data_IF_165681768479
#
_entry.id   IF_165681768479
#
_cell.length_a   1.000
_cell.length_b   1.000
_cell.length_c   1.000
_cell.angle_alpha   90.00
_cell.angle_beta   90.00
_cell.angle_gamma   90.00
#
_symmetry.space_group_name_H-M   'P 1'
#
loop_
_entity.id
_entity.type
_entity.pdbx_description
1 polymer ?
#
# COMPACT_ATOMS: atom_id res chain seq x y z
N UNK A 1 49.12 9.88 -0.69
CA UNK A 1 48.13 9.60 -1.68
C UNK A 1 46.77 9.24 -0.73
N UNK A 2 45.63 10.29 -0.65
CA UNK A 2 44.72 9.35 0.18
C UNK A 2 43.81 10.39 -0.12
N UNK A 3 43.00 9.95 -1.25
CA UNK A 3 41.34 10.69 -1.89
C UNK A 3 40.34 9.76 -1.45
N UNK A 4 39.73 10.63 -0.08
CA UNK A 4 38.61 10.49 0.55
C UNK A 4 37.23 10.00 -0.28
N UNK A 5 37.06 8.73 -0.05
CA UNK A 5 35.54 8.61 -1.02
C UNK A 5 34.59 9.43 -0.52
N UNK A 6 34.04 10.54 -0.95
CA UNK A 6 33.11 11.12 -0.81
C UNK A 6 31.90 10.90 -1.20
N UNK A 7 31.38 9.90 -0.07
CA UNK A 7 29.93 9.05 0.10
C UNK A 7 28.79 9.97 -0.51
N UNK A 8 28.50 9.75 -1.93
CA UNK A 8 27.05 10.06 -2.18
C UNK A 8 26.16 10.14 -1.26
N UNK A 9 25.63 10.83 -0.49
CA UNK A 9 24.13 11.24 -0.29
C UNK A 9 23.50 10.18 -0.95
N UNK A 10 22.67 9.05 -0.78
CA UNK A 10 21.49 8.10 -1.85
C UNK A 10 20.34 9.32 -1.43
N UNK A 11 20.29 10.37 -2.41
CA UNK A 11 19.04 11.40 -2.28
C UNK A 11 18.20 10.15 -2.84
N UNK A 12 17.85 9.73 -1.94
CA UNK A 12 15.88 8.79 -1.73
C UNK A 12 15.31 10.09 -2.49
N UNK A 13 14.29 9.77 -3.75
CA UNK A 13 13.52 10.78 -4.38
C UNK A 13 12.24 10.50 -3.24
N UNK A 14 12.46 11.75 -2.56
CA UNK A 14 10.89 12.01 -1.68
C UNK A 14 9.87 12.92 -2.41
N UNK A 15 8.67 12.51 -2.46
CA UNK A 15 7.38 13.35 -2.85
C UNK A 15 7.19 14.21 -1.94
N UNK A 16 7.05 15.73 -2.51
CA UNK A 16 7.03 16.66 -1.63
C UNK A 16 5.12 16.91 -1.79
N UNK A 17 4.73 16.64 -2.58
CA UNK A 17 3.43 16.96 -2.45
C UNK A 17 2.41 15.59 -3.21
N UNK A 18 1.15 15.73 -2.58
CA UNK A 18 0.24 14.44 -3.49
C UNK A 18 -0.36 15.40 -4.45
N UNK A 19 -0.52 16.81 -4.52
CA UNK A 19 -1.37 17.64 -4.89
C UNK A 19 -2.69 17.46 -5.30
N UNK A 20 -2.93 17.02 -4.37
CA UNK A 20 -4.29 16.53 -3.05
C UNK A 20 -4.44 17.06 -2.07
N UNK A 21 -5.97 18.31 -2.18
CA UNK A 21 -5.99 18.86 -1.12
C UNK A 21 -6.62 17.57 0.03
N UNK A 22 -5.59 17.76 1.44
CA UNK A 22 -6.03 17.10 2.54
C UNK A 22 -5.46 15.35 2.70
N UNK A 23 -4.79 15.32 1.59
CA UNK A 23 -4.13 14.05 1.23
C UNK A 23 -2.27 14.17 1.60
N UNK A 24 -2.29 14.20 2.72
CA UNK A 24 -0.48 14.60 3.26
C UNK A 24 0.73 12.84 3.00
N UNK A 25 1.25 13.59 2.34
CA UNK A 25 2.47 12.51 1.65
C UNK A 25 3.04 11.71 3.10
N UNK A 26 2.88 10.39 2.47
CA UNK A 26 3.52 9.44 3.49
C UNK A 26 5.26 8.84 2.91
N UNK A 27 5.54 9.22 4.15
CA UNK A 27 7.81 8.98 3.85
C UNK A 27 7.68 7.25 3.25
N UNK A 28 6.86 6.35 4.06
CA UNK A 28 7.11 4.88 4.57
C UNK A 28 5.88 4.21 3.78
N UNK A 29 5.28 4.50 2.55
CA UNK A 29 4.09 4.37 2.31
C UNK A 29 4.14 2.89 1.64
N UNK A 30 5.26 2.26 1.43
CA UNK A 30 5.25 0.82 0.65
C UNK A 30 5.15 0.38 2.40
N UNK A 31 5.88 0.52 2.76
CA UNK A 31 5.91 -0.49 4.51
C UNK A 31 4.54 -0.90 5.27
N UNK A 32 3.63 0.53 5.04
CA UNK A 32 2.40 0.78 5.57
C UNK A 32 1.41 -0.06 4.62
N UNK A 33 1.62 0.49 3.30
CA UNK A 33 0.60 -0.47 2.08
C UNK A 33 0.88 -2.12 2.73
N UNK A 34 2.20 -2.68 2.90
CA UNK A 34 2.03 -4.19 3.06
C UNK A 34 1.89 -4.04 4.22
N UNK A 35 2.00 -4.28 5.55
CA UNK A 35 1.31 -3.96 6.67
C UNK A 35 -0.57 -3.73 6.38
N UNK A 36 -0.73 -3.01 5.75
CA UNK A 36 -2.32 -2.99 5.75
C UNK A 36 -3.03 -3.95 4.68
N UNK A 37 -2.56 -4.30 3.85
CA UNK A 37 -3.07 -5.20 2.79
C UNK A 37 -2.60 -6.67 3.79
N UNK A 38 -1.86 -7.13 4.26
CA UNK A 38 -1.65 -8.47 5.22
C UNK A 38 -2.70 -8.41 6.50
N UNK A 39 -2.96 -7.20 7.18
CA UNK A 39 -4.10 -7.22 7.80
C UNK A 39 -5.44 -7.26 6.95
N UNK A 40 -5.66 -6.97 6.24
CA UNK A 40 -6.54 -6.95 5.02
C UNK A 40 -6.77 -9.23 5.09
N UNK A 41 -6.31 -9.23 4.49
CA UNK A 41 -5.81 -10.64 4.50
C UNK A 41 -5.97 -11.54 5.48
N UNK A 42 -5.59 -11.13 6.45
CA UNK A 42 -5.72 -11.74 8.19
C UNK A 42 -7.55 -11.48 8.84
N UNK A 43 -8.07 -10.26 8.27
CA UNK A 43 -9.49 -10.20 8.78
C UNK A 43 -10.58 -10.92 7.88
N UNK A 44 -10.17 -10.45 6.32
CA UNK A 44 -11.01 -11.08 5.29
C UNK A 44 -11.42 -12.39 5.60
N UNK A 45 -10.59 -13.43 6.35
CA UNK A 45 -10.82 -14.81 6.89
C UNK A 45 -11.95 -15.13 7.53
N UNK A 46 -12.30 -14.53 8.25
CA UNK A 46 -13.66 -14.24 8.81
C UNK A 46 -14.79 -14.24 8.46
N UNK A 47 -14.77 -13.66 7.13
CA UNK A 47 -15.99 -13.50 6.02
C UNK A 47 -16.09 -14.90 5.84
N UNK A 48 -17.30 -15.79 5.27
CA UNK A 48 -17.46 -16.47 4.88
C UNK A 48 -16.87 -17.12 3.26
N UNK A 49 -16.07 -18.42 2.80
CA UNK A 49 -15.89 -18.26 1.19
C UNK A 49 -16.36 -18.18 0.20
N UNK A 50 -17.91 -18.17 0.45
CA UNK A 50 -18.70 -18.57 -0.60
C UNK A 50 -18.96 -17.37 -1.19
N UNK A 51 -18.54 -15.73 -0.25
CA UNK A 51 -19.03 -14.69 -1.14
C UNK A 51 -18.67 -14.51 -1.69
N UNK A 52 -18.63 -13.28 -3.04
CA UNK A 52 -18.43 -13.00 -3.88
C UNK A 52 -17.35 -11.53 -3.67
N UNK A 53 -17.55 -10.92 -2.95
CA UNK A 53 -17.24 -10.10 -1.73
C UNK A 53 -15.34 -10.66 -1.35
N UNK A 54 -14.99 -11.58 -0.46
CA UNK A 54 -14.01 -11.82 0.03
C UNK A 54 -12.76 -12.68 -1.29
N UNK A 55 -13.91 -13.33 -2.12
CA UNK A 55 -13.15 -13.74 -3.49
C UNK A 55 -12.34 -12.39 -4.51
N UNK A 56 -13.24 -11.18 -4.45
CA UNK A 56 -12.70 -10.03 -4.85
C UNK A 56 -11.38 -9.60 -3.92
N UNK A 57 -11.83 -9.31 -2.85
CA UNK A 57 -10.80 -8.53 -1.96
C UNK A 57 -9.42 -9.53 -1.87
N UNK A 58 -9.59 -10.49 -1.49
CA UNK A 58 -8.29 -11.53 -1.71
C UNK A 58 -7.32 -11.30 -2.99
N UNK A 59 -8.26 -11.39 -4.11
CA UNK A 59 -7.36 -11.27 -5.60
C UNK A 59 -6.39 -10.04 -5.36
N UNK A 60 -7.91 -8.90 -5.32
CA UNK A 60 -6.36 -7.53 -5.51
C UNK A 60 -5.57 -7.52 -4.55
N UNK A 61 -6.36 -8.04 -3.25
CA UNK A 61 -5.18 -8.09 -2.18
C UNK A 61 -3.72 -8.46 -2.44
N UNK A 62 -4.09 -9.21 -2.51
CA UNK A 62 -2.60 -10.35 -2.97
C UNK A 62 -2.05 -10.01 -4.16
N UNK A 63 -2.58 -9.19 -5.68
CA UNK A 63 -1.94 -8.77 -6.51
C UNK A 63 -1.40 -7.37 -6.26
N UNK A 64 -1.96 -6.49 -5.17
CA UNK A 64 -0.99 -5.03 -4.60
C UNK A 64 -0.15 -5.27 -3.95
N UNK A 65 -0.57 -6.40 -2.90
CA UNK A 65 0.72 -6.69 -2.02
C UNK A 65 2.34 -7.36 -2.86
N UNK A 66 2.13 -7.96 -3.72
CA UNK A 66 3.11 -8.76 -4.52
C UNK A 66 3.72 -7.63 -4.98
N UNK A 67 3.02 -6.74 -5.64
CA UNK A 67 3.50 -4.98 -6.28
C UNK A 67 4.41 -4.65 -5.40
N UNK A 68 3.81 -4.38 -4.28
CA UNK A 68 4.33 -3.66 -2.94
C UNK A 68 5.68 -4.22 -2.81
N UNK A 69 6.03 -5.91 -2.35
CA UNK A 69 6.87 -6.27 -2.19
C UNK A 69 8.23 -6.66 -3.11
N UNK A 70 7.52 -6.32 -4.78
CA UNK A 70 8.60 -6.52 -5.61
C UNK A 70 9.36 -5.37 -5.95
N UNK A 71 8.24 -3.99 -5.56
CA UNK A 71 9.05 -2.75 -5.87
C UNK A 71 9.58 -1.90 -4.77
N UNK A 72 10.58 -1.01 -4.63
CA UNK A 72 10.83 -0.12 -3.94
C UNK A 72 10.50 1.14 -3.76
N UNK A 73 10.33 1.54 -5.30
CA UNK A 73 10.00 3.32 -5.41
C UNK A 73 8.61 2.67 -5.52
N UNK A 74 8.07 4.10 -4.83
CA UNK A 74 6.31 4.55 -5.04
C UNK A 74 6.23 4.85 -5.69
N UNK A 75 6.78 5.22 -7.46
CA UNK A 75 6.32 5.71 -8.47
C UNK A 75 6.23 4.31 -9.32
N UNK A 76 6.87 3.43 -9.18
CA UNK A 76 6.92 2.20 -9.70
C UNK A 76 5.57 1.44 -9.11
N UNK A 77 5.25 1.62 -8.20
CA UNK A 77 4.12 0.85 -7.51
C UNK A 77 2.93 1.15 -8.23
N UNK A 78 3.06 2.82 -8.44
CA UNK A 78 1.74 3.56 -9.26
C UNK A 78 1.22 3.28 -9.77
N UNK A 79 2.45 3.08 -11.15
CA UNK A 79 2.06 2.56 -12.31
C UNK A 79 1.82 0.99 -12.62
N UNK A 80 2.51 0.09 -11.95
CA UNK A 80 2.39 -1.11 -11.79
C UNK A 80 0.53 -1.53 -11.54
N UNK A 81 0.23 -0.58 -9.87
CA UNK A 81 -0.77 -0.97 -9.79
C UNK A 81 -2.32 -0.08 -10.37
N UNK A 82 -2.19 0.96 -10.93
CA UNK A 82 -2.54 1.84 -11.61
C UNK A 82 -3.79 2.03 -11.49
N UNK A 83 -4.23 2.57 -9.68
CA UNK A 83 -5.09 3.02 -9.58
C UNK A 83 -4.49 4.14 -8.41
N UNK A 84 -3.88 5.09 -8.79
CA UNK A 84 -3.95 6.59 -8.53
C UNK A 84 -2.30 6.44 -7.77
N UNK A 85 -2.50 7.52 -6.82
CA UNK A 85 -1.50 7.20 -5.71
C UNK A 85 -1.14 6.44 -4.54
N UNK A 86 -0.06 6.67 -4.10
CA UNK A 86 0.33 5.17 -3.03
C UNK A 86 -0.55 5.54 -1.50
N UNK A 87 -0.63 6.75 -1.24
CA UNK A 87 -1.49 7.39 -0.60
C UNK A 87 -3.20 7.64 -0.59
N UNK A 88 -3.50 7.44 -1.77
CA UNK A 88 -4.81 7.37 -1.94
C UNK A 88 -5.35 5.50 -1.74
N UNK A 89 -4.32 4.75 -1.97
CA UNK A 89 -4.30 3.45 -1.86
C UNK A 89 -4.13 3.08 -0.34
N UNK A 90 -3.50 4.06 0.37
CA UNK A 90 -3.34 3.47 2.08
C UNK A 90 -4.83 3.93 2.42
N UNK A 91 -5.49 5.09 1.76
CA UNK A 91 -7.05 5.36 2.40
C UNK A 91 -8.02 4.11 1.96
N UNK A 92 -7.91 3.91 0.71
CA UNK A 92 -8.61 2.39 -0.23
C UNK A 92 -8.45 1.11 0.95
N UNK A 93 -6.91 0.97 1.11
CA UNK A 93 -7.01 -0.18 2.21
C UNK A 93 -7.43 -0.31 3.82
N UNK A 94 -7.36 1.12 4.11
CA UNK A 94 -7.99 1.62 5.46
C UNK A 94 -9.43 1.28 5.45
N UNK A 95 -9.85 1.84 4.24
CA UNK A 95 -11.28 1.79 4.61
C UNK A 95 -12.29 0.40 4.19
N UNK A 96 -11.43 -0.44 3.62
CA UNK A 96 -11.29 -1.59 3.26
C UNK A 96 -11.62 -2.70 4.18
N UNK A 97 -10.54 -2.39 5.15
CA UNK A 97 -10.52 -2.95 7.03
C UNK A 97 -11.76 -2.83 7.82
N UNK A 98 -11.94 -0.93 7.70
CA UNK A 98 -13.25 -1.07 7.86
C UNK A 98 -14.24 -1.76 7.76
N UNK A 99 -14.61 -1.48 6.48
CA UNK A 99 -15.99 -2.25 5.53
C UNK A 99 -15.97 -3.62 6.08
N UNK A 100 -14.55 -4.44 5.86
CA UNK A 100 -14.61 -6.35 6.45
C UNK A 100 -15.42 -6.07 8.27
N UNK A 101 -15.03 -4.85 8.87
CA UNK A 101 -14.89 -4.83 10.56
C UNK A 101 -16.70 -4.81 10.40
N UNK A 102 -17.27 -4.23 9.21
CA UNK A 102 -18.75 -3.71 9.43
C UNK A 102 -19.23 -5.42 8.93
N UNK A 103 -18.62 -6.02 8.00
CA UNK A 103 -19.14 -7.21 7.78
C UNK A 103 -18.99 -8.22 8.32
N UNK A 104 -18.26 -8.59 9.28
CA UNK A 104 -18.47 -9.13 10.14
C UNK A 104 -18.86 -8.50 11.74
N UNK A 105 -18.93 -7.38 11.66
CA UNK A 105 -19.82 -7.01 13.08
C UNK A 105 -21.36 -7.78 13.41
N UNK A 106 -21.35 -7.48 14.37
CA UNK A 106 -22.76 -7.77 14.86
C UNK A 106 -24.12 -7.17 14.50
#
# INVERSE_FOLDING_TARGET
MFMRAIARPLLAKVKQTTGIVGLDVVPNAREVLINLYNKTLKEIKAVPEDEGYRKAVESFTTHRLKVCEEEVDSEKIEERIGCGQVEELIEEAQDELKLIEKMIGP
#
